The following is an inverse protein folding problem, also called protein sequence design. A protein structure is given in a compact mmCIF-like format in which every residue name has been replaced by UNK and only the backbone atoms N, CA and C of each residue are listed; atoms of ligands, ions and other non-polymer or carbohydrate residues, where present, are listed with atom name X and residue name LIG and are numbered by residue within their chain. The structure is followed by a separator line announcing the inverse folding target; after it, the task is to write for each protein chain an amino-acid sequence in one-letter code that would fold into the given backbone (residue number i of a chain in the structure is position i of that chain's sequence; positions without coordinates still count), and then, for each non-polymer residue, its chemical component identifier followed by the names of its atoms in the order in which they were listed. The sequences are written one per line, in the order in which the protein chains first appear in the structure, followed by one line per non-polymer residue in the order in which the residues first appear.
data_IF_767354754364
#
_entry.id   IF_767354754364
#
_cell.length_a   1.000
_cell.length_b   1.000
_cell.length_c   1.000
_cell.angle_alpha   90.00
_cell.angle_beta   90.00
_cell.angle_gamma   90.00
#
_symmetry.space_group_name_H-M   'P 1'
#
loop_
_entity.id
_entity.type
_entity.pdbx_description
1 polymer ?
#
# COMPACT_ATOMS: atom_id res chain seq x y z
N UNK A 1 -69.09 72.12 -33.24
CA UNK A 1 -69.36 70.96 -32.54
C UNK A 1 -68.09 69.81 -32.69
N UNK A 2 -68.17 69.65 -34.00
CA UNK A 2 -67.16 68.99 -34.75
C UNK A 2 -65.58 69.28 -34.94
N UNK A 3 -65.14 70.76 -34.15
CA UNK A 3 -64.11 70.97 -33.72
C UNK A 3 -63.64 70.60 -32.45
N UNK A 4 -64.53 70.58 -31.64
CA UNK A 4 -64.31 69.94 -30.37
C UNK A 4 -64.38 68.64 -30.21
N UNK A 5 -64.53 68.02 -30.81
CA UNK A 5 -64.98 66.42 -30.80
C UNK A 5 -63.33 66.06 -31.78
N UNK A 6 -62.75 66.32 -32.84
CA UNK A 6 -62.09 66.31 -33.43
C UNK A 6 -60.48 66.46 -32.48
N UNK A 7 -60.07 67.63 -31.70
CA UNK A 7 -59.06 68.07 -30.97
C UNK A 7 -59.25 66.70 -29.71
N UNK A 8 -60.56 66.20 -28.89
CA UNK A 8 -60.96 65.58 -28.00
C UNK A 8 -60.15 63.73 -28.69
N UNK A 9 -60.65 63.61 -29.87
CA UNK A 9 -59.94 62.54 -30.86
C UNK A 9 -58.34 62.49 -31.02
N UNK A 10 -57.87 63.39 -31.31
CA UNK A 10 -56.55 64.10 -31.23
C UNK A 10 -56.22 63.44 -30.03
N UNK A 11 -56.39 64.21 -28.67
CA UNK A 11 -56.15 64.13 -27.20
C UNK A 11 -56.10 62.64 -26.95
N UNK A 12 -57.40 61.92 -27.22
CA UNK A 12 -57.70 60.18 -27.08
C UNK A 12 -56.34 59.53 -27.54
N UNK A 13 -56.23 59.31 -28.80
CA UNK A 13 -55.32 58.85 -29.62
C UNK A 13 -53.62 59.59 -29.05
N UNK A 14 -52.94 60.92 -28.43
CA UNK A 14 -51.85 60.69 -28.07
C UNK A 14 -51.44 60.62 -26.68
N UNK A 15 -52.88 59.98 -26.08
CA UNK A 15 -52.98 59.36 -24.53
C UNK A 15 -52.94 57.67 -25.01
N UNK A 16 -53.65 57.30 -25.62
CA UNK A 16 -53.54 55.94 -26.55
C UNK A 16 -51.79 55.34 -26.53
N UNK A 17 -51.27 56.36 -27.28
CA UNK A 17 -49.65 55.72 -27.84
C UNK A 17 -48.75 56.20 -26.66
N UNK A 18 -49.19 57.25 -25.63
CA UNK A 18 -48.10 57.34 -24.25
C UNK A 18 -48.13 56.02 -23.38
N UNK A 19 -49.47 55.36 -23.33
CA UNK A 19 -50.10 54.37 -22.87
C UNK A 19 -49.29 52.85 -23.58
N UNK A 20 -49.07 52.63 -24.22
CA UNK A 20 -48.62 51.93 -25.83
C UNK A 20 -47.03 51.74 -25.23
N UNK A 21 -46.40 53.38 -25.40
CA UNK A 21 -45.24 53.26 -25.17
C UNK A 21 -44.46 52.56 -23.84
N UNK A 22 -45.33 53.09 -22.97
CA UNK A 22 -45.46 52.52 -21.05
C UNK A 22 -45.42 51.51 -21.37
N UNK A 23 -46.34 50.46 -21.74
CA UNK A 23 -46.37 49.12 -21.82
C UNK A 23 -45.30 48.50 -22.13
N UNK A 24 -44.76 48.69 -23.37
CA UNK A 24 -44.05 48.28 -23.88
C UNK A 24 -42.41 48.29 -23.31
N UNK A 25 -42.26 49.81 -22.58
CA UNK A 25 -41.58 49.49 -21.65
C UNK A 25 -41.47 48.69 -20.71
N UNK A 26 -42.29 48.66 -20.17
CA UNK A 26 -42.95 47.43 -18.76
C UNK A 26 -41.98 46.28 -19.49
N UNK A 27 -42.51 45.91 -20.53
CA UNK A 27 -42.29 44.65 -21.00
C UNK A 27 -41.30 44.22 -21.33
N UNK A 28 -39.97 45.25 -21.59
CA UNK A 28 -38.79 45.24 -21.79
C UNK A 28 -37.95 45.05 -20.40
N UNK A 29 -38.18 45.54 -19.47
CA UNK A 29 -38.28 45.24 -18.12
C UNK A 29 -38.63 44.86 -17.79
N UNK A 30 -39.02 43.70 -17.19
CA UNK A 30 -39.51 42.57 -17.13
C UNK A 30 -38.86 41.34 -17.49
N UNK A 31 -38.81 41.38 -19.23
CA UNK A 31 -37.86 40.58 -20.03
C UNK A 31 -36.23 40.58 -19.38
N UNK A 32 -35.96 41.74 -18.90
CA UNK A 32 -34.90 42.35 -18.40
C UNK A 32 -34.02 41.60 -17.53
N UNK A 33 -35.49 41.35 -16.71
CA UNK A 33 -34.74 40.86 -15.02
C UNK A 33 -35.58 38.95 -14.76
N UNK A 34 -36.15 38.50 -15.82
CA UNK A 34 -36.06 37.02 -15.23
C UNK A 34 -35.01 36.30 -15.56
N UNK A 35 -33.90 35.75 -15.56
CA UNK A 35 -33.16 34.83 -15.36
C UNK A 35 -33.96 33.61 -15.00
N UNK A 36 -34.40 32.79 -15.74
CA UNK A 36 -35.66 31.98 -15.57
C UNK A 36 -35.09 31.22 -14.26
N UNK A 37 -35.72 31.06 -13.03
CA UNK A 37 -35.11 30.19 -11.84
C UNK A 37 -34.40 28.91 -11.65
N UNK A 38 -35.02 28.12 -12.87
CA UNK A 38 -34.70 26.84 -13.29
C UNK A 38 -32.97 26.84 -13.71
N UNK A 39 -32.92 27.87 -14.69
CA UNK A 39 -31.30 28.25 -15.12
C UNK A 39 -30.53 28.38 -14.12
N UNK A 40 -31.10 29.10 -13.18
CA UNK A 40 -30.18 29.76 -12.10
C UNK A 40 -29.83 28.44 -11.37
N UNK A 41 -31.04 27.26 -11.16
CA UNK A 41 -31.05 26.32 -10.30
C UNK A 41 -29.94 25.15 -10.53
N UNK A 42 -30.24 25.06 -12.72
CA UNK A 42 -29.18 24.16 -13.38
C UNK A 42 -27.83 24.67 -13.23
N UNK A 43 -27.28 25.80 -13.53
CA UNK A 43 -26.05 26.25 -12.91
C UNK A 43 -25.39 26.04 -11.69
N UNK A 44 -25.97 26.40 -10.25
CA UNK A 44 -26.00 26.16 -9.00
C UNK A 44 -25.62 24.35 -8.98
N UNK A 45 -26.61 23.66 -9.53
CA UNK A 45 -26.41 22.00 -9.19
C UNK A 45 -25.26 21.63 -9.80
N UNK A 46 -24.96 22.34 -11.52
CA UNK A 46 -23.39 22.26 -12.32
C UNK A 46 -22.44 22.92 -11.42
N UNK A 47 -22.25 23.62 -10.50
CA UNK A 47 -21.28 23.91 -10.35
C UNK A 47 -20.92 23.43 -8.65
N UNK A 48 -21.96 22.82 -8.04
CA UNK A 48 -21.80 22.55 -7.02
C UNK A 48 -21.29 20.91 -6.88
N UNK A 49 -21.85 20.26 -8.39
CA UNK A 49 -20.96 19.10 -8.63
C UNK A 49 -19.61 19.04 -9.35
N UNK A 50 -19.21 19.82 -9.96
CA UNK A 50 -17.91 20.13 -9.89
C UNK A 50 -16.91 20.28 -8.84
N UNK A 51 -17.69 21.06 -7.84
CA UNK A 51 -17.00 21.21 -6.65
C UNK A 51 -16.94 19.98 -6.01
N UNK A 52 -17.57 18.77 -5.61
CA UNK A 52 -18.00 17.84 -5.10
C UNK A 52 -17.05 16.63 -5.91
N UNK A 53 -16.59 16.80 -7.15
CA UNK A 53 -16.12 16.39 -8.01
C UNK A 53 -14.81 16.51 -7.73
N UNK A 54 -13.92 17.72 -7.58
CA UNK A 54 -12.95 18.03 -7.66
C UNK A 54 -12.78 17.40 -6.32
N UNK A 55 -13.80 17.72 -4.96
CA UNK A 55 -13.04 17.54 -3.93
C UNK A 55 -12.70 15.99 -3.41
N UNK A 56 -13.81 15.37 -3.48
CA UNK A 56 -13.76 13.88 -4.05
C UNK A 56 -12.40 12.96 -4.86
N UNK A 57 -12.19 13.95 -5.55
CA UNK A 57 -10.54 13.57 -6.33
C UNK A 57 -9.57 14.23 -5.86
N UNK A 58 -9.52 15.17 -5.08
CA UNK A 58 -8.57 15.29 -4.16
C UNK A 58 -8.55 14.66 -3.03
N UNK A 59 -9.53 14.46 -2.18
CA UNK A 59 -9.51 13.50 -0.99
C UNK A 59 -9.18 12.33 -1.21
N UNK A 60 -9.14 11.76 -2.97
CA UNK A 60 -9.03 10.10 -3.59
C UNK A 60 -7.44 10.22 -3.28
N UNK A 61 -6.62 11.38 -3.97
CA UNK A 61 -5.18 11.27 -4.40
C UNK A 61 -4.81 11.75 -2.43
N UNK A 62 -5.25 12.54 -1.74
CA UNK A 62 -4.38 12.48 -0.40
C UNK A 62 -4.77 10.97 0.45
N UNK A 63 -5.96 10.32 0.46
CA UNK A 63 -6.16 8.90 0.76
C UNK A 63 -4.86 7.67 0.35
N UNK A 64 -3.85 8.21 -0.87
CA UNK A 64 -3.06 7.40 -0.98
C UNK A 64 -2.01 6.95 -0.30
N UNK A 65 -2.38 6.21 0.77
CA UNK A 65 -1.47 5.67 1.75
C UNK A 65 -0.40 5.00 1.58
N UNK A 66 0.66 5.68 1.58
CA UNK A 66 2.42 5.13 1.50
C UNK A 66 2.44 3.46 2.26
N UNK A 67 1.96 3.07 1.72
CA UNK A 67 2.03 1.47 2.25
C UNK A 67 3.39 1.01 2.44
N UNK A 68 3.99 1.04 3.92
CA UNK A 68 5.45 0.44 4.23
C UNK A 68 5.25 -0.42 5.36
N UNK A 69 5.28 -1.61 4.81
CA UNK A 69 5.06 -2.97 5.73
C UNK A 69 6.50 -2.69 6.48
N UNK A 70 6.08 -2.97 7.88
CA UNK A 70 7.12 -3.17 9.24
C UNK A 70 6.95 -4.71 9.97
N UNK A 71 7.81 -4.96 9.91
CA UNK A 71 8.07 -6.02 10.51
C UNK A 71 10.01 -6.77 10.88
N UNK A 72 9.92 -7.57 11.94
CA UNK A 72 11.33 -8.22 12.33
C UNK A 72 10.71 -9.72 12.46
N UNK A 73 11.39 -10.39 12.14
CA UNK A 73 11.42 -11.82 12.36
C UNK A 73 12.32 -12.13 14.01
N UNK A 74 11.90 -12.70 14.57
CA UNK A 74 12.45 -12.45 16.41
C UNK A 74 12.99 -13.67 16.40
N UNK A 75 12.28 -14.53 16.64
CA UNK A 75 12.76 -15.84 16.51
C UNK A 75 12.48 -16.88 15.21
N UNK A 76 13.41 -17.88 14.85
CA UNK A 76 14.93 -17.92 15.20
C UNK A 76 15.02 -15.85 15.07
N UNK A 77 15.98 -15.19 15.79
CA UNK A 77 16.24 -13.61 15.38
C UNK A 77 17.05 -13.37 13.79
N UNK A 78 16.26 -12.31 13.04
CA UNK A 78 16.69 -12.45 11.60
C UNK A 78 18.46 -12.37 11.98
N UNK A 79 19.34 -12.30 10.80
CA UNK A 79 20.73 -11.18 10.20
C UNK A 79 20.51 -9.73 10.75
N UNK A 80 19.28 -9.37 10.51
CA UNK A 80 19.26 -7.82 10.95
C UNK A 80 18.86 -7.05 12.30
N UNK A 81 18.07 -8.50 13.04
CA UNK A 81 17.44 -8.09 14.47
C UNK A 81 18.48 -8.82 15.13
N UNK A 82 19.35 -9.81 15.46
CA UNK A 82 20.18 -10.25 15.97
C UNK A 82 20.34 -9.34 17.41
N UNK A 83 21.41 -8.24 17.06
CA UNK A 83 21.87 -7.58 17.73
C UNK A 83 21.07 -6.82 18.92
N UNK A 84 19.36 -7.27 18.59
CA UNK A 84 18.33 -6.66 20.05
C UNK A 84 18.28 -7.96 20.82
N UNK A 85 19.06 -9.26 20.43
CA UNK A 85 18.56 -10.45 21.29
C UNK A 85 20.04 -11.04 21.77
N UNK A 86 21.06 -9.92 22.10
CA UNK A 86 22.78 -10.19 22.76
C UNK A 86 23.28 -10.95 22.00
N UNK A 87 23.13 -10.93 20.60
CA UNK A 87 24.47 -11.44 19.84
C UNK A 87 25.08 -9.90 19.40
N UNK A 88 26.63 -10.27 19.53
CA UNK A 88 27.65 -9.28 19.07
C UNK A 88 27.70 -9.54 17.29
N UNK A 89 26.33 -8.53 17.06
CA UNK A 89 26.33 -8.28 15.64
C UNK A 89 26.46 -6.88 15.34
N UNK A 90 26.51 -6.38 13.95
CA UNK A 90 26.34 -5.00 13.67
C UNK A 90 24.82 -4.59 14.13
N UNK A 91 24.36 -3.46 14.34
CA UNK A 91 23.42 -2.56 14.65
C UNK A 91 22.43 -2.34 13.42
N UNK A 92 21.37 -2.95 13.30
CA UNK A 92 20.46 -2.13 12.31
C UNK A 92 19.22 -1.95 12.96
N UNK A 93 19.30 -0.46 13.36
CA UNK A 93 17.93 0.34 13.93
C UNK A 93 16.70 -0.07 13.23
N UNK A 94 16.86 0.08 11.87
CA UNK A 94 15.77 -0.43 10.81
C UNK A 94 15.79 -1.56 10.46
N UNK A 95 15.78 -2.43 11.36
CA UNK A 95 15.50 -4.06 11.06
C UNK A 95 14.47 -4.83 11.08
N UNK A 96 13.56 -3.88 10.67
CA UNK A 96 12.14 -4.17 10.57
C UNK A 96 11.20 -3.26 9.11
N UNK A 97 12.54 -2.62 8.48
CA UNK A 97 12.69 -2.19 6.68
C UNK A 97 12.73 -3.09 6.03
N UNK A 98 13.00 -4.52 6.04
CA UNK A 98 13.81 -5.33 5.00
C UNK A 98 12.87 -5.68 4.01
N UNK A 99 11.70 -4.57 3.42
CA UNK A 99 10.37 -4.72 2.67
C UNK A 99 11.22 -4.68 0.69
N UNK A 100 12.23 -4.95 0.67
CA UNK A 100 12.93 -5.26 -0.54
C UNK A 100 13.17 -3.32 -1.01
N UNK A 101 13.51 -2.58 -0.53
CA UNK A 101 13.75 -1.12 -0.64
C UNK A 101 12.70 -0.14 -0.73
N UNK A 102 11.09 -0.91 -0.42
CA UNK A 102 9.80 -0.37 -0.67
C UNK A 102 9.43 -0.34 -2.21
N UNK A 103 7.65 -0.48 -1.78
CA UNK A 103 6.93 -0.72 -3.03
C UNK A 103 7.72 0.01 -4.32
N UNK A 104 7.63 1.28 -4.98
CA UNK A 104 8.25 1.80 -5.99
C UNK A 104 9.45 1.31 -6.49
N UNK A 105 10.73 0.73 -5.70
CA UNK A 105 11.65 0.46 -6.04
C UNK A 105 11.71 -1.06 -6.18
N UNK A 106 10.79 -1.57 -5.79
CA UNK A 106 10.15 -3.13 -6.10
C UNK A 106 9.48 -3.66 -6.91
N UNK A 107 8.53 -2.54 -7.77
CA UNK A 107 7.21 -2.88 -8.68
C UNK A 107 7.68 -2.27 -9.84
N UNK A 108 8.47 -1.15 -9.76
CA UNK A 108 8.77 0.38 -10.78
C UNK A 108 10.04 0.09 -11.32
N UNK A 109 11.24 -0.28 -10.86
CA UNK A 109 12.36 -0.42 -11.23
C UNK A 109 12.82 -1.74 -11.36
N UNK A 110 12.25 -2.39 -10.26
CA UNK A 110 13.77 -3.98 -10.02
C UNK A 110 12.07 -4.88 -10.31
N UNK A 111 11.00 -4.44 -11.10
CA UNK A 111 10.01 -5.58 -11.59
C UNK A 111 9.58 -6.66 -10.90
N UNK A 112 9.23 -6.16 -9.87
CA UNK A 112 8.49 -7.30 -8.55
C UNK A 112 10.07 -8.36 -8.06
N UNK A 113 10.76 -8.11 -8.43
CA UNK A 113 12.03 -8.50 -7.40
C UNK A 113 12.68 -8.11 -6.61
N UNK A 114 13.04 -9.08 -5.37
CA UNK A 114 13.59 -8.38 -4.19
C UNK A 114 14.77 -9.33 -3.93
N UNK A 115 15.74 -9.14 -3.36
CA UNK A 115 16.76 -9.89 -2.63
C UNK A 115 16.27 -10.79 -1.75
N UNK A 116 17.25 -12.10 -1.73
CA UNK A 116 16.41 -12.85 -0.86
C UNK A 116 16.46 -13.07 1.01
N UNK A 117 17.19 -11.59 1.18
CA UNK A 117 17.19 -11.40 2.30
C UNK A 117 16.16 -9.96 2.85
N UNK A 118 15.58 -9.37 2.08
CA UNK A 118 14.75 -8.55 2.02
C UNK A 118 15.48 -7.07 1.78
N UNK A 119 16.66 -7.01 1.10
CA UNK A 119 17.03 -6.05 0.58
C UNK A 119 16.68 -5.67 -1.02
N UNK A 120 16.80 -4.48 -1.64
CA UNK A 120 16.80 -4.00 -2.75
C UNK A 120 17.05 -4.89 -3.89
N UNK A 121 16.57 -5.55 -4.76
CA UNK A 121 17.43 -6.07 -5.82
C UNK A 121 18.11 -5.99 -6.33
N UNK A 122 18.40 -4.61 -6.58
CA UNK A 122 19.21 -3.57 -7.57
C UNK A 122 20.43 -3.12 -6.78
N UNK A 123 20.75 -3.68 -5.62
CA UNK A 123 21.46 -3.48 -4.75
C UNK A 123 22.84 -4.20 -4.66
N UNK A 124 24.30 -3.43 -4.43
CA UNK A 124 25.74 -4.53 -4.88
C UNK A 124 25.54 -5.73 -4.12
N UNK A 125 25.97 -6.83 -4.42
CA UNK A 125 25.79 -8.57 -4.11
C UNK A 125 27.44 -8.62 -3.71
N UNK A 126 27.53 -8.95 -2.68
CA UNK A 126 26.57 -9.24 -1.64
C UNK A 126 25.96 -8.38 -0.98
N UNK A 127 24.26 -8.48 -0.89
CA UNK A 127 23.68 -7.06 0.12
C UNK A 127 23.72 -7.12 1.21
N UNK A 128 23.25 -6.09 1.85
CA UNK A 128 23.97 -6.33 3.23
C UNK A 128 23.25 -7.42 4.24
N UNK A 129 22.18 -7.50 4.00
CA UNK A 129 21.72 -9.16 4.95
C UNK A 129 22.13 -10.29 4.10
N UNK A 130 22.71 -10.38 3.17
CA UNK A 130 23.09 -11.41 2.27
C UNK A 130 24.25 -11.88 2.83
N UNK A 131 24.97 -13.48 2.91
CA UNK A 131 26.29 -13.76 3.12
C UNK A 131 27.32 -12.81 2.83
N UNK A 132 28.53 -12.76 3.87
CA UNK A 132 29.50 -11.49 3.30
C UNK A 132 28.92 -10.31 3.31
N UNK A 133 27.79 -10.02 3.49
CA UNK A 133 27.45 -8.29 3.90
C UNK A 133 27.25 -8.40 5.23
N UNK A 134 26.95 -6.73 5.80
CA UNK A 134 27.20 -6.31 6.49
C UNK A 134 26.84 -6.96 7.76
N UNK A 135 25.35 -7.79 7.54
CA UNK A 135 24.75 -8.33 8.69
C UNK A 135 24.50 -9.82 8.40
N UNK A 136 24.86 -9.97 7.07
CA UNK A 136 25.39 -11.59 6.85
C UNK A 136 26.50 -12.65 7.30
N UNK A 137 26.77 -12.30 8.84
CA UNK A 137 28.03 -12.70 9.49
C UNK A 137 28.29 -14.44 9.68
N UNK A 138 27.32 -14.95 9.58
CA UNK A 138 27.55 -16.57 9.58
C UNK A 138 27.26 -16.90 11.11
N UNK A 139 26.84 -15.94 12.08
CA UNK A 139 25.86 -16.26 13.13
C UNK A 139 25.03 -17.26 13.22
N UNK A 140 25.02 -18.75 13.83
CA UNK A 140 24.51 -19.37 14.13
C UNK A 140 23.26 -19.28 15.40
N UNK A 141 21.94 -18.69 15.06
CA UNK A 141 21.00 -18.03 15.98
C UNK A 141 20.64 -19.40 16.96
N UNK A 142 20.19 -20.32 16.38
CA UNK A 142 19.49 -21.14 16.76
C UNK A 142 20.31 -22.92 16.66
N UNK A 143 19.87 -23.40 17.17
CA UNK A 143 20.22 -24.98 16.84
C UNK A 143 19.32 -26.30 17.12
N UNK A 144 18.33 -27.09 15.77
CA UNK A 144 17.13 -27.56 16.00
C UNK A 144 18.07 -29.18 15.54
N UNK A 145 16.37 -29.91 15.96
CA UNK A 145 16.82 -31.61 15.42
C UNK A 145 16.01 -31.76 14.21
N UNK A 146 16.47 -32.31 13.19
CA UNK A 146 15.59 -32.08 12.14
C UNK A 146 14.35 -33.18 12.31
N UNK A 147 13.54 -32.81 11.88
CA UNK A 147 11.57 -33.26 11.64
C UNK A 147 11.21 -32.58 13.35
N UNK A 148 12.08 -31.86 13.86
CA UNK A 148 11.32 -30.81 14.96
C UNK A 148 10.34 -30.19 14.33
N UNK A 149 9.44 -29.88 15.69
CA UNK A 149 8.68 -28.09 15.36
C UNK A 149 9.10 -27.64 16.20
N UNK A 150 8.99 -25.77 15.59
CA UNK A 150 10.03 -25.00 16.41
C UNK A 150 8.97 -23.77 16.32
N UNK A 151 8.77 -22.93 17.20
CA UNK A 151 8.39 -21.73 17.89
C UNK A 151 8.71 -20.44 16.37
N UNK A 152 7.98 -20.05 15.63
CA UNK A 152 8.52 -18.99 15.05
C UNK A 152 7.98 -17.92 15.64
N UNK A 153 8.43 -16.78 15.73
CA UNK A 153 7.90 -15.47 16.46
C UNK A 153 8.57 -14.15 15.33
N UNK A 154 7.09 -13.58 14.71
CA UNK A 154 7.29 -12.52 14.06
C UNK A 154 6.80 -11.15 14.90
N UNK A 155 7.21 -9.98 14.98
CA UNK A 155 7.01 -8.55 15.26
C UNK A 155 7.01 -8.03 14.12
N UNK A 156 5.28 -7.70 13.98
CA UNK A 156 4.77 -6.72 12.92
C UNK A 156 4.82 -5.20 13.89
N UNK A 157 5.85 -4.17 13.48
CA UNK A 157 5.51 -3.45 13.96
C UNK A 157 4.23 -2.11 13.05
N UNK A 158 4.33 -2.57 12.06
CA UNK A 158 3.12 -1.85 11.10
C UNK A 158 2.19 -3.40 10.38
N UNK A 159 1.53 -3.43 10.94
CA UNK A 159 0.15 -4.45 10.04
C UNK A 159 -0.48 -4.53 8.80
N UNK A 160 0.22 -5.13 7.77
CA UNK A 160 -0.69 -5.06 6.59
C UNK A 160 -1.63 -5.87 6.28
N UNK A 161 -2.03 -6.68 7.25
CA UNK A 161 -2.66 -7.62 6.67
C UNK A 161 -1.81 -8.53 5.66
N UNK A 162 -2.96 -9.48 4.65
CA UNK A 162 -1.96 -10.51 4.00
C UNK A 162 -1.89 -12.01 4.94
N UNK A 163 -0.13 -12.44 4.79
CA UNK A 163 -0.37 -13.78 5.41
C UNK A 163 1.47 -13.75 4.87
N UNK A 164 2.31 -14.98 5.83
CA UNK A 164 3.45 -15.08 6.36
C UNK A 164 3.74 -16.45 5.95
N UNK A 165 5.20 -16.49 5.12
CA UNK A 165 5.45 -18.00 4.52
C UNK A 165 6.85 -17.97 5.50
N UNK A 166 7.35 -19.39 5.65
CA UNK A 166 8.91 -19.51 6.06
C UNK A 166 9.12 -20.77 5.24
N UNK A 167 10.71 -20.63 4.82
CA UNK A 167 11.60 -21.65 4.20
C UNK A 167 12.83 -21.90 4.93
N UNK A 168 13.22 -23.18 4.49
CA UNK A 168 14.65 -23.13 4.96
C UNK A 168 15.07 -23.74 3.70
N UNK A 169 16.55 -23.82 3.90
CA UNK A 169 17.62 -24.01 2.74
C UNK A 169 18.92 -24.33 3.44
N UNK A 170 19.69 -25.41 3.08
CA UNK A 170 20.94 -25.99 3.74
C UNK A 170 22.15 -24.90 3.12
N UNK A 171 22.74 -24.31 3.52
CA UNK A 171 24.23 -23.62 3.08
C UNK A 171 25.16 -25.04 2.41
N UNK A 172 25.52 -24.92 1.06
CA UNK A 172 26.31 -25.85 0.52
C UNK A 172 27.56 -25.46 0.80
N UNK A 173 28.40 -24.53 0.48
CA UNK A 173 29.64 -23.66 0.27
C UNK A 173 29.08 -23.05 1.42
N UNK A 174 30.54 -22.17 2.21
CA UNK A 174 31.11 -21.09 3.40
C UNK A 174 30.96 -19.67 2.20
N UNK A 175 30.66 -19.30 2.82
CA UNK A 175 30.46 -17.88 2.40
C UNK A 175 29.35 -17.43 1.07
N UNK A 176 28.79 -18.82 0.60
CA UNK A 176 27.95 -18.81 -0.92
C UNK A 176 26.42 -18.43 -0.18
N UNK A 177 25.71 -17.26 -0.59
CA UNK A 177 24.50 -17.31 0.02
C UNK A 177 23.09 -18.62 -0.75
N UNK A 178 22.32 -18.65 -0.47
CA UNK A 178 21.80 -19.55 -0.82
C UNK A 178 20.74 -19.26 -1.79
N UNK A 179 20.18 -19.97 -2.83
CA UNK A 179 18.85 -19.58 -3.80
C UNK A 179 17.52 -19.14 -3.60
N UNK A 180 16.75 -18.73 -3.93
CA UNK A 180 15.45 -18.73 -3.31
C UNK A 180 14.80 -19.91 -4.04
N UNK A 181 15.55 -21.15 -5.28
CA UNK A 181 15.30 -21.93 -5.88
C UNK A 181 15.40 -23.25 -4.47
N UNK A 182 16.43 -22.79 -3.91
CA UNK A 182 16.61 -23.88 -3.07
C UNK A 182 15.21 -23.73 -1.56
N UNK A 183 15.45 -22.44 -1.25
CA UNK A 183 14.40 -22.05 -0.34
C UNK A 183 12.51 -23.03 -0.48
N UNK A 184 12.60 -22.59 -1.98
CA UNK A 184 11.09 -22.46 -2.18
C UNK A 184 10.85 -24.12 -2.27
N UNK A 185 11.87 -24.87 -2.25
CA UNK A 185 11.99 -26.62 -2.04
C UNK A 185 11.85 -26.71 -0.51
N UNK A 186 11.64 -26.00 0.17
CA UNK A 186 11.38 -26.50 1.75
C UNK A 186 10.57 -25.10 2.43
N UNK A 187 9.42 -25.19 1.70
CA UNK A 187 8.20 -24.77 1.82
C UNK A 187 7.81 -24.81 3.42
N UNK A 188 7.21 -24.74 4.84
CA UNK A 188 7.37 -25.00 5.85
C UNK A 188 5.65 -25.07 6.04
N UNK A 189 5.63 -26.15 6.86
CA UNK A 189 3.93 -26.14 6.93
C UNK A 189 3.79 -26.25 8.90
N UNK A 190 2.67 -25.30 9.12
CA UNK A 190 2.20 -25.86 10.73
C UNK A 190 1.36 -27.32 10.58
N UNK A 191 0.75 -27.32 11.79
CA UNK A 191 0.36 -28.33 12.34
C UNK A 191 -0.48 -28.91 11.82
N UNK A 192 -1.14 -27.83 11.05
CA UNK A 192 -2.71 -27.64 10.58
C UNK A 192 -2.64 -28.67 8.93
N UNK A 193 -1.32 -28.37 8.32
CA UNK A 193 -0.64 -28.68 6.87
C UNK A 193 -0.49 -27.08 6.45
N UNK A 194 -0.95 -26.03 6.65
CA UNK A 194 -1.01 -24.96 5.90
C UNK A 194 0.54 -24.75 6.17
N UNK A 195 0.52 -24.04 5.04
CA UNK A 195 2.01 -22.91 4.56
C UNK A 195 2.04 -21.51 4.74
N UNK A 196 0.84 -21.15 5.19
CA UNK A 196 0.26 -19.78 5.04
C UNK A 196 -0.14 -19.48 6.61
N UNK A 197 0.59 -18.31 6.75
CA UNK A 197 0.33 -17.81 8.47
C UNK A 197 -0.64 -15.99 7.93
N UNK A 198 -2.02 -16.26 8.50
CA UNK A 198 -2.68 -14.93 8.22
C UNK A 198 -2.67 -14.13 9.22
N UNK A 199 -1.92 -13.04 9.62
CA UNK A 199 -2.23 -12.38 11.28
C UNK A 199 -3.09 -11.69 10.94
N UNK A 200 -3.29 -11.61 12.52
CA UNK A 200 -4.42 -11.24 13.34
C UNK A 200 -4.48 -9.30 12.68
N UNK A 201 -5.35 -9.24 13.22
CA UNK A 201 -5.33 -7.38 13.50
C UNK A 201 -4.23 -7.06 14.66
N UNK A 202 -3.72 -5.58 14.69
CA UNK A 202 -2.78 -5.27 15.60
C UNK A 202 -1.01 -5.33 15.32
N UNK A 203 -0.77 -4.82 16.06
CA UNK A 203 1.13 -4.18 15.95
C UNK A 203 1.42 -4.82 17.04
N UNK A 204 1.87 -6.36 16.81
CA UNK A 204 2.16 -7.35 17.63
C UNK A 204 3.45 -8.15 17.59
N UNK A 205 3.61 -9.25 18.47
CA UNK A 205 4.11 -10.26 18.12
C UNK A 205 2.98 -11.52 17.84
N UNK A 206 3.14 -12.07 16.82
CA UNK A 206 2.69 -13.35 15.82
C UNK A 206 3.51 -14.52 16.33
N UNK A 207 2.90 -15.26 16.87
CA UNK A 207 3.72 -16.87 17.09
C UNK A 207 2.95 -18.13 16.39
N UNK A 208 3.94 -18.67 15.90
CA UNK A 208 3.11 -20.14 14.82
C UNK A 208 4.25 -21.00 15.14
N UNK A 209 4.12 -22.41 14.69
CA UNK A 209 4.76 -23.17 14.58
C UNK A 209 4.94 -24.16 13.88
N UNK A 210 6.23 -24.50 13.23
CA UNK A 210 6.36 -24.96 12.17
C UNK A 210 7.33 -26.00 12.39
N UNK A 211 7.26 -27.32 11.18
CA UNK A 211 7.75 -28.46 11.14
C UNK A 211 9.41 -28.16 10.34
N UNK A 212 10.16 -28.59 10.89
CA UNK A 212 11.20 -28.74 9.70
C UNK A 212 11.48 -30.16 9.05
N UNK A 213 11.98 -30.01 8.08
CA UNK A 213 11.83 -31.00 7.09
C UNK A 213 12.72 -32.39 7.43
N UNK A 214 12.22 -33.33 7.53
CA UNK A 214 12.83 -34.72 7.93
C UNK A 214 14.26 -35.18 7.07
N UNK A 215 14.47 -34.35 5.79
CA UNK A 215 15.35 -35.25 5.18
C UNK A 215 16.74 -34.00 4.70
N UNK A 216 16.63 -32.74 5.93
CA UNK A 216 17.17 -31.61 5.59
C UNK A 216 18.15 -31.44 6.59
N UNK A 217 19.39 -31.98 6.34
CA UNK A 217 20.46 -31.50 7.57
C UNK A 217 21.69 -30.53 7.25
N UNK A 218 22.14 -29.34 8.23
CA UNK A 218 22.81 -28.37 7.83
C UNK A 218 23.73 -27.90 8.62
N UNK A 219 24.79 -28.03 8.53
CA UNK A 219 26.00 -26.89 9.77
C UNK A 219 26.08 -25.60 9.87
N UNK A 220 25.15 -24.61 8.67
CA UNK A 220 24.53 -24.00 8.44
C UNK A 220 22.91 -23.53 7.96
N UNK A 221 22.16 -23.45 8.28
CA UNK A 221 20.81 -23.45 7.39
C UNK A 221 20.37 -22.03 7.35
N UNK A 222 19.59 -21.60 6.27
CA UNK A 222 18.98 -20.12 6.49
C UNK A 222 17.49 -20.50 6.22
N UNK A 223 17.23 -19.27 7.54
CA UNK A 223 15.85 -19.81 7.44
C UNK A 223 14.67 -18.37 7.08
N UNK A 224 14.07 -18.59 6.10
CA UNK A 224 13.37 -17.23 5.39
C UNK A 224 11.98 -17.35 6.03
N UNK A 225 11.90 -16.25 6.30
CA UNK A 225 10.47 -15.66 6.21
C UNK A 225 10.02 -14.60 5.44
N UNK A 226 8.93 -15.14 5.07
CA UNK A 226 8.65 -14.13 3.75
C UNK A 226 7.49 -13.34 4.23
N UNK A 227 7.01 -12.13 4.15
CA UNK A 227 5.65 -11.74 4.29
C UNK A 227 5.04 -10.97 3.10
N UNK A 228 4.06 -11.09 2.51
CA UNK A 228 3.24 -10.79 1.51
C UNK A 228 1.70 -10.05 1.77
N UNK A 229 1.71 -8.84 2.18
CA UNK A 229 1.20 -7.62 2.25
C UNK A 229 -0.12 -7.60 1.80
N UNK A 230 -1.17 -7.31 2.73
CA UNK A 230 -2.37 -7.76 1.67
C UNK A 230 -3.61 -6.33 1.52
N UNK A 231 -3.40 -5.17 1.39
CA UNK A 231 -3.79 -4.10 1.85
C UNK A 231 -3.50 -3.27 0.84
N UNK A 232 -2.87 -3.34 -0.94
CA UNK A 232 -2.62 -2.84 -1.54
C UNK A 232 -3.70 -3.38 -2.87
N UNK A 233 -4.16 -2.71 -3.56
CA UNK A 233 -5.47 -2.68 -4.85
C UNK A 233 -3.91 -3.09 -5.70
N UNK A 234 -4.37 -4.15 -6.91
CA UNK A 234 -3.91 -4.01 -7.88
C UNK A 234 -3.39 -5.90 -8.29
N UNK A 235 -3.34 -5.93 -9.17
CA UNK A 235 -2.92 -7.59 -9.40
C UNK A 235 -1.56 -7.41 -9.40
N UNK A 236 -1.28 -8.33 -8.05
CA UNK A 236 0.20 -8.51 -7.66
C UNK A 236 1.06 -9.61 -8.79
N UNK A 237 0.35 -10.11 -9.94
CA UNK A 237 1.17 -11.61 -10.31
C UNK A 237 1.66 -12.29 -9.63
N UNK A 238 2.57 -13.27 -9.45
CA UNK A 238 3.20 -13.72 -8.70
C UNK A 238 4.25 -13.28 -7.85
N UNK A 239 3.82 -12.10 -7.24
CA UNK A 239 4.97 -10.91 -6.68
C UNK A 239 5.04 -11.27 -5.12
N UNK A 240 6.63 -10.74 -5.05
CA UNK A 240 7.56 -11.08 -3.68
C UNK A 240 7.40 -10.14 -2.91
N UNK A 241 6.86 -10.66 -1.38
CA UNK A 241 6.86 -10.03 -0.64
C UNK A 241 8.22 -9.28 -0.06
N UNK A 242 7.82 -8.84 1.26
CA UNK A 242 9.46 -8.75 1.80
C UNK A 242 9.79 -9.92 2.88
N UNK A 243 11.40 -10.34 2.92
CA UNK A 243 11.99 -11.57 3.22
C UNK A 243 12.91 -11.21 3.88
N UNK A 244 12.88 -12.23 5.19
CA UNK A 244 14.46 -11.98 6.46
C UNK A 244 14.38 -13.03 6.38
N UNK A 245 15.90 -13.33 6.86
CA UNK A 245 16.51 -14.39 6.75
C UNK A 245 16.68 -14.57 8.25
N UNK A 246 17.44 -15.43 8.82
CA UNK A 246 18.39 -16.35 9.85
C UNK A 246 19.02 -17.39 9.93
N UNK A 247 19.99 -17.65 10.50
CA UNK A 247 21.37 -18.55 10.50
C UNK A 247 20.72 -19.47 11.42
N UNK A 248 20.20 -20.36 11.07
CA UNK A 248 19.89 -21.49 12.19
C UNK A 248 20.52 -22.91 11.70
#
# INVERSE_FOLDING_TARGET
MESAIGNLEESVQKADGKLDMIAWQIDEFEKAFEEPEDERLARFVIDMRFLVLGLTLIVSLLVVRRVSAHGRLIEPPSRASMWRYGFDTPHDYNDHECYCGGFTRQWQRNKGKCGICGDPWDSPTPRVHETGGKYGNGVIVRRYRTGSVIPVRVELTANHHGYFEFRTCAMTYRDQEVTQECLDQHLLHAENGSTRYYPGPGNRVFEGYYKLPEDLTCTQCVFQWRYIAGNNWGDCGNGTGMSILSDI
#
